data_IF_672115764974
#
_entry.id   IF_672115764974
#
_cell.length_a   1.000
_cell.length_b   1.000
_cell.length_c   1.000
_cell.angle_alpha   90.00
_cell.angle_beta   90.00
_cell.angle_gamma   90.00
#
_symmetry.space_group_name_H-M   'P 1'
#
loop_
_entity.id
_entity.type
_entity.pdbx_description
1 polymer ?
#
# COMPACT_ATOMS: atom_id res chain seq x y z
N UNK A 1 22.52 -12.01 7.43
CA UNK A 1 22.68 -12.68 5.89
C UNK A 1 21.03 -12.61 5.42
N UNK A 2 20.82 -11.58 4.65
CA UNK A 2 19.45 -11.43 3.93
C UNK A 2 18.99 -12.68 3.18
N UNK A 3 19.34 -13.89 3.20
CA UNK A 3 19.32 -15.22 2.19
C UNK A 3 17.79 -15.95 3.25
N UNK A 4 17.00 -16.04 1.79
CA UNK A 4 15.36 -16.42 1.95
C UNK A 4 15.61 -17.88 2.70
N UNK A 5 14.72 -17.97 3.34
CA UNK A 5 14.33 -19.70 3.52
C UNK A 5 14.76 -20.74 2.46
N UNK A 6 15.30 -22.02 3.21
CA UNK A 6 15.03 -23.26 2.37
C UNK A 6 14.05 -23.41 1.68
N UNK A 7 12.65 -23.25 2.27
CA UNK A 7 11.12 -23.30 1.72
C UNK A 7 11.27 -22.32 0.55
N UNK A 8 12.16 -21.27 0.01
CA UNK A 8 11.87 -20.48 -0.92
C UNK A 8 12.51 -21.19 -2.18
N UNK A 9 12.31 -22.39 -2.75
CA UNK A 9 13.18 -22.99 -3.47
C UNK A 9 13.44 -23.27 -4.78
N UNK A 10 12.47 -21.95 -5.60
CA UNK A 10 12.88 -21.10 -6.86
C UNK A 10 13.02 -19.61 -6.68
N UNK A 11 12.36 -19.18 -5.75
CA UNK A 11 12.96 -17.37 -5.77
C UNK A 11 13.90 -17.21 -6.82
N UNK A 12 13.48 -15.66 -7.55
CA UNK A 12 14.19 -15.00 -8.26
C UNK A 12 14.59 -13.67 -7.28
N UNK A 13 15.98 -13.77 -6.68
CA UNK A 13 16.45 -12.51 -6.10
C UNK A 13 15.99 -10.97 -7.25
N UNK A 14 14.79 -10.21 -6.92
CA UNK A 14 14.86 -9.14 -7.60
C UNK A 14 14.43 -8.07 -6.73
N UNK A 15 15.62 -6.46 -7.04
CA UNK A 15 15.22 -5.49 -6.02
C UNK A 15 13.60 -4.57 -6.87
N UNK A 16 13.07 -4.54 -6.10
CA UNK A 16 12.19 -3.08 -6.70
C UNK A 16 13.02 -1.94 -7.55
N UNK A 17 13.03 -1.64 -8.92
CA UNK A 17 13.06 -0.88 -9.46
C UNK A 17 12.88 0.75 -8.79
N UNK A 18 13.28 1.46 -9.18
CA UNK A 18 12.89 3.16 -8.50
C UNK A 18 11.56 3.78 -8.76
N UNK A 19 11.09 2.98 -10.16
CA UNK A 19 10.07 3.32 -10.84
C UNK A 19 8.59 2.73 -9.82
N UNK A 20 9.08 1.52 -9.95
CA UNK A 20 8.33 0.26 -9.48
C UNK A 20 8.20 0.69 -7.48
N UNK A 21 9.15 1.33 -6.82
CA UNK A 21 8.86 1.65 -5.53
C UNK A 21 7.72 2.92 -5.68
N UNK A 22 8.44 3.77 -6.68
CA UNK A 22 7.50 5.23 -6.48
C UNK A 22 6.01 4.82 -6.57
N UNK A 23 5.48 3.66 -7.97
CA UNK A 23 4.50 3.15 -8.53
C UNK A 23 3.66 3.03 -6.70
N UNK A 24 4.19 2.04 -5.88
CA UNK A 24 4.15 1.62 -4.34
C UNK A 24 3.54 3.02 -3.92
N UNK A 25 4.71 4.11 -3.90
CA UNK A 25 4.13 5.00 -2.69
C UNK A 25 2.72 5.99 -3.24
N UNK A 26 2.67 5.86 -4.62
CA UNK A 26 1.57 6.67 -5.21
C UNK A 26 0.43 6.15 -5.43
N UNK A 27 0.31 4.24 -5.08
CA UNK A 27 -0.71 3.90 -5.00
C UNK A 27 -1.27 4.03 -3.45
N UNK A 28 -0.27 3.68 -2.62
CA UNK A 28 -0.21 4.37 -0.94
C UNK A 28 -1.45 5.60 -0.63
N UNK A 29 -0.09 6.50 -1.05
CA UNK A 29 -0.81 7.86 -1.08
C UNK A 29 -2.57 8.33 -1.70
N UNK A 30 -2.79 7.85 -2.75
CA UNK A 30 -3.74 7.78 -3.37
C UNK A 30 -5.08 6.89 -2.60
N UNK A 31 -4.11 5.98 -2.37
CA UNK A 31 -5.56 5.26 -1.44
C UNK A 31 -6.00 5.99 0.19
N UNK A 32 -4.63 6.75 0.71
CA UNK A 32 -4.99 7.16 2.05
C UNK A 32 -5.67 8.48 1.89
N UNK A 33 -5.21 9.38 0.45
CA UNK A 33 -6.40 10.05 0.41
C UNK A 33 -7.74 10.29 0.50
N UNK A 34 -8.24 8.84 -0.87
CA UNK A 34 -9.06 8.61 -0.81
C UNK A 34 -10.31 8.12 0.36
N UNK A 35 -9.40 7.45 1.35
CA UNK A 35 -9.22 7.46 2.51
C UNK A 35 -10.11 8.72 3.58
N UNK A 36 -9.18 9.61 3.73
CA UNK A 36 -8.90 10.87 4.42
C UNK A 36 -10.25 11.93 3.57
N UNK A 37 -10.20 11.45 2.44
CA UNK A 37 -11.65 12.67 2.30
C UNK A 37 -13.30 12.13 2.06
N UNK A 38 -13.25 11.27 2.62
CA UNK A 38 -14.46 10.64 3.34
C UNK A 38 -15.09 9.52 1.73
N UNK A 39 -14.16 9.35 1.11
CA UNK A 39 -15.03 8.53 -0.38
C UNK A 39 -14.87 7.70 -0.62
N UNK A 40 -14.32 6.72 0.61
CA UNK A 40 -14.48 5.16 0.96
C UNK A 40 -15.71 4.57 0.90
N UNK A 41 -16.47 3.92 0.81
CA UNK A 41 -17.68 3.30 1.11
C UNK A 41 -18.27 1.91 1.57
N UNK A 42 -16.76 1.04 0.91
CA UNK A 42 -16.59 0.28 1.77
C UNK A 42 -16.99 -0.24 3.79
N UNK A 43 -17.60 -0.68 4.47
CA UNK A 43 -17.28 -1.29 5.97
C UNK A 43 -18.15 -1.52 6.24
N UNK A 44 -17.63 -2.71 7.27
CA UNK A 44 -19.44 -3.86 8.13
C UNK A 44 -20.84 -2.38 8.20
N UNK A 45 -20.53 -1.41 8.59
CA UNK A 45 -21.60 -0.51 9.00
C UNK A 45 -21.89 0.34 8.04
N UNK A 46 -21.61 0.27 7.10
CA UNK A 46 -21.98 0.67 5.88
C UNK A 46 -21.72 2.59 6.00
N UNK A 47 -21.00 3.08 6.87
CA UNK A 47 -20.41 4.36 7.11
C UNK A 47 -18.66 3.95 6.26
N UNK A 48 -18.42 4.75 5.74
CA UNK A 48 -17.30 4.87 4.79
C UNK A 48 -16.51 5.65 6.39
N UNK A 49 -14.45 5.86 6.51
CA UNK A 49 -14.44 6.31 7.89
C UNK A 49 -14.72 7.35 7.19
N UNK A 50 -14.72 9.27 7.96
CA UNK A 50 -15.32 10.34 7.89
C UNK A 50 -14.02 11.14 7.34
N UNK A 51 -14.27 12.31 6.62
CA UNK A 51 -13.31 13.09 6.31
C UNK A 51 -12.31 13.52 7.43
N UNK A 52 -11.23 13.03 7.19
CA UNK A 52 -10.24 13.56 7.96
C UNK A 52 -8.50 13.78 7.56
N UNK A 53 -7.77 14.04 7.86
CA UNK A 53 -6.47 14.18 7.75
C UNK A 53 -5.36 12.87 7.92
N UNK A 54 -4.86 12.62 6.79
CA UNK A 54 -3.59 11.53 6.86
C UNK A 54 -2.58 11.57 5.75
N UNK A 55 -1.39 12.19 6.56
CA UNK A 55 -0.42 12.75 5.71
C UNK A 55 -0.53 11.58 4.57
N UNK A 56 0.93 12.10 3.74
CA UNK A 56 1.75 11.18 2.66
C UNK A 56 2.41 10.44 3.62
N UNK A 57 3.02 9.35 2.89
CA UNK A 57 3.92 8.23 3.34
C UNK A 57 5.47 8.79 2.61
#
# INVERSE_FOLDING_TARGET
>A
SNKPSKSCASYKAASLTDQEKKEILDVHNRFRGKVASGKETRGFNGVGQPAGYIGSL
#
